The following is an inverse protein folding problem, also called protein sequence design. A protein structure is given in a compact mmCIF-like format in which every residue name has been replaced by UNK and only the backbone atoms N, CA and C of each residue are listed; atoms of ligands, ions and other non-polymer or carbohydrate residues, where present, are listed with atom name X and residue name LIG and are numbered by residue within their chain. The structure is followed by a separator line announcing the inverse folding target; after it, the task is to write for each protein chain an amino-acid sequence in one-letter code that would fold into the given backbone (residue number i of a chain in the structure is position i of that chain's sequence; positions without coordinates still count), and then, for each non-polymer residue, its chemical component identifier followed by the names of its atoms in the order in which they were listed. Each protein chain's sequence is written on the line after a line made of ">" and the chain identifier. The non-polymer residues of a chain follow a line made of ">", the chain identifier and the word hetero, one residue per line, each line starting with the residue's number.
data_IF_836178649186
#
_entry.id   IF_836178649186
#
_cell.length_a   1.000
_cell.length_b   1.000
_cell.length_c   1.000
_cell.angle_alpha   90.00
_cell.angle_beta   90.00
_cell.angle_gamma   90.00
#
_symmetry.space_group_name_H-M   'P 1'
#
loop_
_entity.id
_entity.type
_entity.pdbx_description
1 polymer ?
#
# COMPACT_ATOMS: atom_id res chain seq x y z
N UNK A 1 -2.75 -6.72 18.67
CA UNK A 1 -2.64 -6.35 17.80
C UNK A 1 -3.51 -5.41 17.32
N UNK A 2 -3.58 -4.00 17.57
CA UNK A 2 -4.26 -2.93 16.19
C UNK A 2 -4.49 -3.23 14.80
N UNK A 3 -5.36 -3.91 14.08
CA UNK A 3 -5.10 -3.79 12.50
C UNK A 3 -6.20 -3.20 12.45
N UNK A 4 -6.12 -2.45 10.39
CA UNK A 4 -6.65 -1.66 9.98
C UNK A 4 -6.70 -2.33 8.35
N UNK A 5 -7.20 -2.82 7.71
CA UNK A 5 -6.99 -2.65 5.99
C UNK A 5 -7.70 -1.83 5.34
N UNK A 6 -6.86 -1.28 4.46
CA UNK A 6 -7.62 -0.06 3.76
C UNK A 6 -7.62 -0.28 2.01
N UNK A 7 -8.73 -0.24 2.18
CA UNK A 7 -9.06 -0.36 0.34
C UNK A 7 -9.28 0.76 -0.36
N UNK A 8 -8.44 0.97 -1.54
CA UNK A 8 -8.22 1.82 -2.36
C UNK A 8 -8.89 1.31 -3.79
N UNK A 9 -9.29 2.96 -4.26
CA UNK A 9 -9.24 2.79 -5.86
C UNK A 9 -7.97 3.87 -6.83
N UNK A 10 -7.56 3.33 -7.35
CA UNK A 10 -6.46 4.02 -8.16
C UNK A 10 -6.71 4.31 -9.14
N UNK A 11 -6.51 6.22 -10.03
CA UNK A 11 -6.91 6.03 -11.71
C UNK A 11 -6.12 5.46 -12.54
N UNK A 12 -6.54 4.98 -13.70
CA UNK A 12 -6.02 3.85 -14.23
C UNK A 12 -4.01 4.55 -14.79
N UNK A 13 -3.99 5.83 -14.82
CA UNK A 13 -2.98 6.86 -15.13
C UNK A 13 -2.12 6.77 -14.63
N UNK A 14 -2.32 6.63 -12.85
CA UNK A 14 -1.71 6.61 -11.89
C UNK A 14 -1.31 5.00 -11.30
N UNK A 15 -1.60 3.98 -11.56
CA UNK A 15 -1.27 2.93 -10.82
C UNK A 15 0.26 3.00 -10.71
N UNK A 16 1.23 2.84 -11.31
CA UNK A 16 2.44 2.67 -11.52
C UNK A 16 2.78 4.31 -10.41
N UNK A 17 2.77 4.85 -10.57
CA UNK A 17 3.24 6.31 -9.49
C UNK A 17 2.70 5.80 -7.98
N UNK A 18 1.83 5.42 -8.15
CA UNK A 18 1.04 4.94 -6.76
C UNK A 18 1.51 3.79 -5.97
N UNK A 19 1.89 3.09 -6.66
CA UNK A 19 2.87 1.66 -6.16
C UNK A 19 3.88 2.10 -5.80
N UNK A 20 4.59 2.62 -6.81
CA UNK A 20 5.81 3.51 -6.45
C UNK A 20 5.97 4.35 -5.03
N UNK A 21 5.26 5.12 -4.79
CA UNK A 21 5.06 6.19 -3.51
C UNK A 21 4.50 5.38 -2.60
N UNK A 22 3.92 4.26 -2.51
CA UNK A 22 2.98 3.34 -1.43
C UNK A 22 4.17 2.57 -0.72
N UNK A 23 5.15 2.05 -1.93
CA UNK A 23 6.65 0.81 -1.42
C UNK A 23 7.12 1.89 -0.70
N UNK A 24 7.68 3.36 -1.20
CA UNK A 24 8.70 4.18 -0.28
C UNK A 24 7.64 4.08 1.13
N UNK A 25 6.49 4.71 0.97
CA UNK A 25 5.63 4.50 2.69
C UNK A 25 5.79 3.28 3.33
N UNK A 26 5.22 2.33 2.35
CA UNK A 26 5.76 0.98 3.34
C UNK A 26 6.93 0.48 3.95
N UNK A 27 8.56 0.82 3.14
CA UNK A 27 9.58 0.83 3.49
C UNK A 27 9.82 1.69 4.82
N UNK A 28 9.18 2.82 5.01
CA UNK A 28 9.82 3.68 6.05
C UNK A 28 8.73 3.32 7.09
N UNK A 29 7.37 2.98 7.08
CA UNK A 29 6.87 2.78 8.30
C UNK A 29 6.80 1.64 9.11
N UNK A 30 7.61 0.41 8.36
CA UNK A 30 7.93 -0.58 8.77
C UNK A 30 9.45 -0.34 10.14
N UNK A 31 9.75 0.63 9.94
CA UNK A 31 10.74 1.64 10.65
C UNK A 31 10.19 2.12 12.05
N UNK A 32 9.18 2.24 11.70
CA UNK A 32 7.91 3.13 13.46
C UNK A 32 7.47 2.07 14.19
N UNK A 33 8.50 2.58 15.31
CA UNK A 33 7.89 1.87 16.70
C UNK A 33 6.48 1.54 16.71
N UNK A 34 7.03 0.55 16.57
CA UNK A 34 4.83 -0.42 17.23
C UNK A 34 4.53 -0.97 15.64
N UNK A 35 4.88 -0.46 14.60
CA UNK A 35 4.30 -1.27 13.61
C UNK A 35 4.99 -2.14 13.29
N UNK A 36 4.25 -3.64 13.13
CA UNK A 36 4.33 -4.92 12.60
C UNK A 36 4.23 -5.02 11.50
N UNK A 37 3.34 -4.75 10.95
CA UNK A 37 3.08 -5.43 9.69
C UNK A 37 3.23 -3.38 8.84
N UNK A 38 3.10 -3.75 7.05
CA UNK A 38 2.75 -1.98 6.74
C UNK A 38 2.42 -3.05 4.77
N UNK A 39 1.55 -3.83 5.06
CA UNK A 39 1.76 -4.68 3.37
C UNK A 39 0.81 -4.27 2.52
N UNK A 40 1.68 -4.11 1.37
CA UNK A 40 0.96 -3.61 0.16
C UNK A 40 0.39 -4.45 -0.79
N UNK A 41 -0.35 -4.67 -1.15
CA UNK A 41 -1.34 -5.64 -2.40
C UNK A 41 -1.85 -5.33 -3.28
N UNK A 42 -1.72 -6.23 -4.67
CA UNK A 42 -2.50 -5.19 -5.76
C UNK A 42 -3.17 -6.81 -6.00
N UNK A 43 -4.32 -6.27 -6.64
CA UNK A 43 -5.73 -7.06 -6.89
C UNK A 43 -5.10 -7.84 -8.14
N UNK A 44 -4.80 -9.00 -8.69
CA UNK A 44 -4.57 -9.47 -9.89
C UNK A 44 -5.53 -9.46 -11.27
N UNK A 45 -6.61 -9.13 -10.82
CA UNK A 45 -8.06 -9.14 -11.60
C UNK A 45 -8.37 -7.35 -12.17
N UNK A 46 -7.94 -6.41 -10.78
CA UNK A 46 -7.81 -5.25 -11.01
C UNK A 46 -6.56 -4.60 -11.11
N UNK A 47 -6.06 -4.03 -11.56
CA UNK A 47 -4.75 -3.24 -11.53
C UNK A 47 -4.96 -2.01 -10.85
N UNK A 48 -6.51 -1.84 -10.82
CA UNK A 48 -6.51 -0.45 -9.95
C UNK A 48 -6.71 -0.45 -8.29
N UNK A 49 -6.85 -1.71 -8.01
CA UNK A 49 -6.99 -1.69 -6.70
C UNK A 49 -6.06 -3.08 -6.08
#
# INVERSE_FOLDING_TARGET
>A
MYIVQVFVHVKPEYVEAFKAATIENASNSLKEPGVARFDVIQQLEDPTR
#
